data_IF_191383969612
#
_entry.id   IF_191383969612
#
_cell.length_a   1.000
_cell.length_b   1.000
_cell.length_c   1.000
_cell.angle_alpha   90.00
_cell.angle_beta   90.00
_cell.angle_gamma   90.00
#
_symmetry.space_group_name_H-M   'P 1'
#
loop_
_entity.id
_entity.type
_entity.pdbx_description
1 polymer ?
#
# COMPACT_ATOMS: atom_id res chain seq x y z
N UNK A 1 17.07 -10.06 6.18
CA UNK A 1 17.39 -9.01 5.02
C UNK A 1 16.20 -9.54 3.54
N UNK A 2 14.83 -8.86 4.02
CA UNK A 2 13.72 -8.76 2.80
C UNK A 2 14.04 -7.83 1.63
N UNK A 3 15.04 -7.48 1.46
CA UNK A 3 15.31 -6.15 0.50
C UNK A 3 16.10 -6.83 -0.61
N UNK A 4 16.67 -7.98 -0.33
CA UNK A 4 17.79 -8.30 -1.23
C UNK A 4 17.03 -9.26 -2.79
N UNK A 5 16.47 -8.96 -2.52
CA UNK A 5 14.77 -9.85 -3.89
C UNK A 5 14.85 -8.44 -4.58
N UNK A 6 14.96 -6.75 -4.31
CA UNK A 6 14.83 -6.23 -5.67
C UNK A 6 16.26 -5.85 -6.28
N UNK A 7 17.06 -6.90 -6.50
CA UNK A 7 18.34 -6.61 -7.76
C UNK A 7 18.34 -7.00 -8.63
N UNK A 8 17.55 -6.42 -9.78
CA UNK A 8 18.56 -6.80 -11.09
C UNK A 8 17.18 -6.00 -12.32
N UNK A 9 17.88 -5.31 -12.75
CA UNK A 9 17.96 -4.51 -14.18
C UNK A 9 16.94 -4.05 -14.50
N UNK A 10 17.41 -2.49 -14.77
CA UNK A 10 16.14 -1.31 -14.71
C UNK A 10 15.62 -0.70 -13.31
N UNK A 11 16.58 -0.52 -12.26
CA UNK A 11 16.14 0.27 -11.29
C UNK A 11 15.33 1.48 -10.82
N UNK A 12 15.00 2.23 -11.98
CA UNK A 12 14.01 3.67 -11.90
C UNK A 12 12.42 3.27 -11.28
N UNK A 13 11.95 2.17 -12.40
CA UNK A 13 10.42 1.37 -12.61
C UNK A 13 10.31 0.45 -10.81
N UNK A 14 10.94 -0.07 -10.79
CA UNK A 14 11.09 -0.92 -9.08
C UNK A 14 11.23 0.33 -8.05
N UNK A 15 12.46 0.98 -8.10
CA UNK A 15 12.27 1.90 -7.15
C UNK A 15 11.40 3.04 -7.00
N UNK A 16 10.26 3.28 -8.16
CA UNK A 16 9.58 4.00 -8.02
C UNK A 16 7.93 2.94 -6.98
N UNK A 17 7.81 1.63 -7.59
CA UNK A 17 6.73 0.78 -6.89
C UNK A 17 7.56 0.77 -5.52
N UNK A 18 8.59 0.74 -4.79
CA UNK A 18 8.71 0.58 -3.75
C UNK A 18 8.26 1.84 -3.39
N UNK A 19 8.98 3.00 -3.14
CA UNK A 19 8.47 4.29 -2.82
C UNK A 19 6.50 4.06 -2.43
N UNK A 20 6.04 4.11 -3.81
CA UNK A 20 4.79 4.28 -3.52
C UNK A 20 3.88 3.23 -2.54
N UNK A 21 4.57 1.46 -2.28
CA UNK A 21 4.52 0.66 -1.35
C UNK A 21 4.55 1.37 0.11
N UNK A 22 5.87 1.95 0.35
CA UNK A 22 6.49 2.55 1.92
C UNK A 22 5.42 3.57 1.80
N UNK A 23 4.86 4.83 1.02
CA UNK A 23 3.10 5.70 1.25
C UNK A 23 2.42 4.60 1.51
N UNK A 24 2.05 3.75 1.20
CA UNK A 24 0.71 3.01 1.22
C UNK A 24 1.39 2.57 3.24
N UNK A 25 1.78 1.97 3.50
CA UNK A 25 2.37 1.70 4.48
C UNK A 25 2.63 2.51 5.85
N UNK A 26 2.74 3.85 5.23
CA UNK A 26 2.91 5.27 6.09
C UNK A 26 1.33 5.52 5.92
N UNK A 27 0.71 5.29 5.35
CA UNK A 27 -0.75 5.91 5.19
C UNK A 27 -1.57 4.78 6.05
N UNK A 28 -1.50 3.63 5.76
CA UNK A 28 -2.13 2.52 6.65
C UNK A 28 -1.77 2.77 8.24
N UNK A 29 -0.49 3.44 8.55
CA UNK A 29 -0.36 3.39 9.76
C UNK A 29 -0.57 4.85 10.32
N UNK A 30 -0.70 5.86 9.46
CA UNK A 30 -1.38 7.15 9.89
C UNK A 30 -2.88 6.95 10.25
N UNK A 31 -3.73 5.97 9.34
CA UNK A 31 -5.17 5.61 9.59
C UNK A 31 -5.46 4.95 10.68
N UNK A 32 -4.47 4.15 11.00
CA UNK A 32 -4.67 3.32 12.14
C UNK A 32 -4.44 3.79 13.93
N UNK A 33 -3.62 4.52 14.06
CA UNK A 33 -3.13 5.49 14.67
C UNK A 33 -4.19 6.47 15.08
N UNK A 34 -4.76 7.15 14.16
CA UNK A 34 -6.19 8.05 14.03
C UNK A 34 -7.26 7.09 14.67
N UNK A 35 -7.74 6.23 13.99
CA UNK A 35 -8.32 5.10 14.46
C UNK A 35 -8.98 4.95 15.77
N UNK A 36 -7.48 4.16 16.08
CA UNK A 36 -7.26 4.10 17.72
C UNK A 36 -7.31 5.50 18.72
N UNK A 37 -6.66 6.02 18.16
CA UNK A 37 -6.57 8.15 19.37
C UNK A 37 -8.34 7.58 19.34
N UNK A 38 -9.21 7.82 18.28
CA UNK A 38 -10.63 8.29 18.25
C UNK A 38 -11.52 7.15 19.19
N UNK A 39 -10.99 5.60 19.15
CA UNK A 39 -11.66 4.69 20.13
C UNK A 39 -11.05 4.95 21.67
N UNK A 40 -10.38 5.40 22.02
CA UNK A 40 -9.78 5.21 23.12
C UNK A 40 -9.81 6.86 23.82
N UNK A 41 -10.97 7.91 23.11
CA UNK A 41 -11.41 8.61 23.54
C UNK A 41 -11.26 10.41 23.05
N UNK A 42 -10.27 10.24 21.60
CA UNK A 42 -10.16 11.23 20.85
C UNK A 42 -11.04 11.83 20.46
N UNK A 43 -11.22 12.75 19.76
CA UNK A 43 -11.87 13.52 19.23
C UNK A 43 -12.42 12.85 17.66
N UNK A 44 -13.82 12.38 17.74
CA UNK A 44 -14.38 11.59 16.93
C UNK A 44 -14.85 12.29 15.57
N UNK A 45 -15.06 13.71 15.55
CA UNK A 45 -15.55 14.51 14.42
C UNK A 45 -14.60 14.89 13.38
N UNK A 46 -13.42 15.19 13.60
CA UNK A 46 -12.69 15.59 12.80
C UNK A 46 -11.22 13.93 12.34
N UNK A 47 -11.66 12.61 12.86
CA UNK A 47 -10.56 11.93 12.55
C UNK A 47 -11.43 10.84 11.29
N UNK A 48 -12.60 10.99 11.38
CA UNK A 48 -13.93 10.16 10.56
C UNK A 48 -13.03 10.61 9.11
N UNK A 49 -13.52 11.76 8.73
CA UNK A 49 -13.13 12.49 7.64
C UNK A 49 -11.73 12.38 6.97
N UNK A 50 -10.89 12.60 7.98
CA UNK A 50 -9.43 11.97 7.58
C UNK A 50 -8.95 10.76 7.30
N UNK A 51 -9.43 9.55 7.92
CA UNK A 51 -9.35 8.02 7.52
C UNK A 51 -10.10 7.91 6.65
N UNK A 52 -11.96 8.56 6.06
CA UNK A 52 -11.72 8.29 4.93
C UNK A 52 -11.26 9.15 3.98
N UNK A 53 -10.48 9.94 3.73
CA UNK A 53 -9.42 10.91 2.72
C UNK A 53 -7.99 9.23 2.45
N UNK A 54 -7.53 9.28 3.87
CA UNK A 54 -6.44 8.54 3.59
C UNK A 54 -6.65 7.11 3.07
N UNK A 55 -7.69 6.47 3.40
CA UNK A 55 -8.27 5.27 2.86
C UNK A 55 -8.63 5.43 1.70
N UNK A 56 -9.06 6.25 0.87
CA UNK A 56 -9.46 6.79 -0.28
C UNK A 56 -8.00 6.84 -1.55
N UNK A 57 -7.11 7.30 -0.85
CA UNK A 57 -5.63 7.81 -1.20
C UNK A 57 -4.84 6.48 -1.21
N UNK A 58 -5.41 5.91 -0.07
CA UNK A 58 -4.80 4.21 -0.71
C UNK A 58 -4.69 3.31 -1.72
N UNK A 59 -6.40 3.58 -1.40
CA UNK A 59 -6.85 2.40 -2.87
C UNK A 59 -6.59 2.89 -4.38
N UNK A 60 -6.03 4.59 -4.15
CA UNK A 60 -5.67 4.93 -5.88
C UNK A 60 -4.44 4.26 -5.62
N UNK A 61 -3.59 4.53 -4.76
CA UNK A 61 -2.29 4.15 -4.52
C UNK A 61 -2.03 2.45 -5.00
N UNK A 62 -2.74 2.14 -4.48
CA UNK A 62 -3.31 0.17 -4.72
C UNK A 62 -3.40 0.36 -6.28
N UNK A 63 -3.86 0.49 -6.51
CA UNK A 63 -4.24 0.63 -8.20
C UNK A 63 -3.27 0.82 -8.94
N UNK A 64 -2.64 1.90 -8.74
CA UNK A 64 -1.55 2.63 -9.83
C UNK A 64 -0.23 1.38 -9.46
N UNK A 65 0.07 1.12 -8.35
CA UNK A 65 1.27 0.24 -7.88
C UNK A 65 0.66 -1.44 -9.14
N UNK A 66 -0.21 -1.59 -8.80
CA UNK A 66 -0.96 -2.95 -9.58
C UNK A 66 -0.75 -2.66 -11.50
N UNK A 67 -1.16 -1.54 -11.75
CA UNK A 67 -1.11 -1.58 -13.08
C UNK A 67 0.60 -1.47 -13.15
N UNK A 68 1.36 -0.70 -12.76
CA UNK A 68 3.25 -0.75 -12.55
C UNK A 68 3.69 -1.73 -12.72
N UNK A 69 3.55 -2.74 -11.51
CA UNK A 69 3.52 -4.30 -11.55
C UNK A 69 3.65 -4.88 -12.77
N UNK A 70 2.02 -5.57 -13.81
CA UNK A 70 1.78 -5.86 -14.61
C UNK A 70 2.55 -5.12 -15.77
N UNK A 71 2.53 -3.92 -15.71
CA UNK A 71 4.40 -3.31 -16.94
C UNK A 71 5.32 -3.84 -16.98
N UNK A 72 5.67 -3.88 -15.80
CA UNK A 72 6.77 -4.18 -15.27
C UNK A 72 7.15 -5.64 -15.58
N UNK A 73 6.58 -6.29 -15.30
CA UNK A 73 6.43 -8.09 -15.83
C UNK A 73 6.29 -8.05 -17.40
N UNK A 74 5.57 -7.35 -17.73
CA UNK A 74 5.35 -7.83 -19.04
C UNK A 74 6.27 -7.66 -20.00
N UNK A 75 7.44 -6.38 -19.49
CA UNK A 75 7.81 -5.82 -20.75
C UNK A 75 9.46 -6.48 -20.18
N UNK A 76 9.76 -7.07 -18.72
CA UNK A 76 10.72 -7.84 -18.78
C UNK A 76 10.91 -9.21 -18.23
N UNK A 77 9.78 -9.99 -19.07
CA UNK A 77 9.82 -11.16 -19.65
C UNK A 77 10.25 -12.51 -19.02
N UNK A 78 10.91 -11.95 -17.76
CA UNK A 78 11.48 -13.09 -17.32
C UNK A 78 11.33 -12.88 -15.26
N UNK A 79 10.62 -12.29 -15.15
CA UNK A 79 10.32 -11.82 -13.74
C UNK A 79 9.22 -13.43 -13.32
N UNK A 80 9.47 -13.79 -12.30
CA UNK A 80 8.48 -15.07 -11.86
C UNK A 80 7.01 -14.32 -11.66
N UNK A 81 6.11 -15.51 -12.48
CA UNK A 81 4.64 -14.96 -12.40
C UNK A 81 4.19 -15.35 -11.08
N UNK A 82 4.89 -16.10 -10.58
CA UNK A 82 4.34 -16.24 -8.73
C UNK A 82 4.91 -15.11 -7.92
N UNK A 83 6.06 -14.81 -8.09
CA UNK A 83 6.63 -13.14 -7.28
C UNK A 83 5.50 -12.22 -7.97
N UNK A 84 4.61 -11.99 -8.69
CA UNK A 84 4.02 -10.84 -9.20
C UNK A 84 2.80 -10.87 -8.58
N UNK A 85 2.30 -12.38 -8.84
CA UNK A 85 1.19 -12.76 -7.55
C UNK A 85 1.16 -12.53 -5.91
N UNK A 86 2.53 -12.80 -5.91
CA UNK A 86 2.85 -12.27 -4.20
C UNK A 86 2.96 -10.97 -4.22
N UNK A 87 3.45 -10.45 -4.79
CA UNK A 87 3.07 -8.85 -4.61
C UNK A 87 1.94 -8.47 -4.75
N UNK A 88 1.10 -8.53 -5.27
CA UNK A 88 -0.13 -8.46 -5.64
C UNK A 88 -0.95 -8.35 -4.47
N UNK A 89 -0.89 -9.97 -4.09
CA UNK A 89 -1.54 -10.00 -2.32
C UNK A 89 -0.80 -9.13 -1.63
N UNK A 90 0.36 -8.54 -1.25
CA UNK A 90 0.64 -7.95 -0.34
C UNK A 90 0.13 -6.72 -0.35
N UNK A 91 0.20 -6.13 -1.69
CA UNK A 91 -0.36 -4.89 -2.09
C UNK A 91 -1.53 -4.35 -1.15
N UNK A 92 -2.49 -5.57 -2.09
CA UNK A 92 -3.97 -5.89 -1.82
C UNK A 92 -4.02 -6.16 0.34
N UNK A 93 -3.13 -6.46 0.95
CA UNK A 93 -3.42 -7.01 2.44
C UNK A 93 -2.90 -5.40 2.77
N UNK A 94 -2.16 -4.60 1.81
CA UNK A 94 -1.79 -3.13 2.98
C UNK A 94 -3.33 -2.59 2.92
N UNK A 95 -3.71 -2.41 1.53
CA UNK A 95 -5.32 -1.55 1.05
C UNK A 95 -6.07 -2.26 2.15
N UNK A 96 -6.50 -3.25 2.49
CA UNK A 96 -6.97 -3.98 3.40
C UNK A 96 -7.24 -3.50 5.31
N UNK A 97 -6.06 -2.90 5.27
CA UNK A 97 -5.54 -2.43 6.74
C UNK A 97 -6.00 -1.40 6.47
N UNK A 98 -6.23 -0.49 5.70
CA UNK A 98 -6.84 1.01 5.73
C UNK A 98 -8.19 1.12 5.51
N UNK A 99 -8.44 0.08 5.05
CA UNK A 99 -10.50 -0.71 5.19
C UNK A 99 -10.73 -0.95 6.21
N UNK A 100 -9.92 -1.85 6.92
CA UNK A 100 -10.46 -2.27 8.93
C UNK A 100 -9.96 -1.29 9.15
N UNK A 101 -9.08 0.27 9.26
CA UNK A 101 -9.10 1.06 10.15
C UNK A 101 -10.46 2.06 10.15
N UNK A 102 -10.95 2.19 8.76
CA UNK A 102 -12.11 3.00 8.31
C UNK A 102 -13.25 2.21 9.33
N UNK A 103 -13.25 0.77 9.20
CA UNK A 103 -14.23 -0.28 10.06
C UNK A 103 -14.08 0.19 11.57
N UNK A 104 -13.45 -0.14 12.04
CA UNK A 104 -12.83 0.02 13.09
C UNK A 104 -13.30 1.26 13.85
N UNK A 105 -13.23 2.22 13.58
CA UNK A 105 -13.88 3.69 13.90
C UNK A 105 -15.08 4.19 13.29
#
# INVERSE_FOLDING_TARGET
MVMSFFRRSDDSGIDHIESQVQRMVTDARHTFDLAMNAVTGGSVASVADEVRLTDRQINVTEMEIRRELVIHFSVHGGGDATEMLVFMNMIKDLERIGDYNKNVF
#
